data_IF_561909271702
#
_entry.id   IF_561909271702
#
_cell.length_a   1.000
_cell.length_b   1.000
_cell.length_c   1.000
_cell.angle_alpha   90.00
_cell.angle_beta   90.00
_cell.angle_gamma   90.00
#
_symmetry.space_group_name_H-M   'P 1'
#
loop_
_entity.id
_entity.type
_entity.pdbx_description
1 polymer ?
#
# COMPACT_ATOMS: atom_id res chain seq x y z
N UNK A 1 -27.50 -12.82 -7.21
CA UNK A 1 -25.90 -12.19 -7.76
C UNK A 1 -24.64 -11.90 -6.73
N UNK A 2 -23.39 -13.00 -7.05
CA UNK A 2 -22.55 -13.33 -6.89
C UNK A 2 -21.77 -11.81 -6.91
N UNK A 3 -20.92 -11.23 -6.43
CA UNK A 3 -20.02 -10.06 -7.02
C UNK A 3 -18.38 -10.84 -6.22
N UNK A 4 -18.16 -11.86 -7.35
CA UNK A 4 -16.80 -12.72 -7.21
C UNK A 4 -15.45 -11.13 -7.00
N UNK A 5 -15.32 -10.07 -7.54
CA UNK A 5 -14.29 -9.41 -7.33
C UNK A 5 -14.91 -7.73 -6.67
N UNK A 6 -15.36 -7.88 -5.59
CA UNK A 6 -15.69 -6.52 -5.19
C UNK A 6 -14.59 -6.27 -4.30
N UNK A 7 -12.95 -5.81 -4.22
CA UNK A 7 -12.11 -5.43 -3.80
C UNK A 7 -10.82 -5.92 -4.19
N UNK A 8 -9.91 -5.54 -3.11
CA UNK A 8 -8.11 -5.97 -3.57
C UNK A 8 -7.83 -6.34 -2.37
N UNK A 9 -7.51 -7.31 -2.41
CA UNK A 9 -6.26 -7.93 -0.81
C UNK A 9 -4.99 -6.73 -1.05
N UNK A 10 -4.74 -6.71 0.87
CA UNK A 10 -3.82 -6.05 0.81
C UNK A 10 -2.55 -7.09 0.66
N UNK A 11 -1.25 -6.39 -0.34
CA UNK A 11 -0.14 -7.34 -0.87
C UNK A 11 0.49 -7.62 0.46
N UNK A 12 0.53 -7.15 1.77
CA UNK A 12 1.47 -7.06 2.70
C UNK A 12 1.15 -8.57 3.17
N UNK A 13 2.23 -9.32 3.52
CA UNK A 13 1.84 -10.90 4.02
C UNK A 13 1.11 -11.32 4.96
N UNK A 14 1.36 -10.36 5.88
CA UNK A 14 0.99 -10.73 7.21
C UNK A 14 -0.65 -10.33 7.21
N UNK A 15 -1.08 -9.56 6.22
CA UNK A 15 -2.23 -8.84 5.99
C UNK A 15 -3.18 -9.69 5.30
N UNK A 16 -4.30 -9.99 5.61
CA UNK A 16 -5.11 -10.71 4.26
C UNK A 16 -6.57 -9.71 4.28
N UNK A 17 -6.39 -8.14 4.57
CA UNK A 17 -7.48 -7.67 4.31
C UNK A 17 -8.00 -7.45 3.13
N UNK A 18 -9.53 -7.24 2.67
CA UNK A 18 -9.75 -7.41 1.47
C UNK A 18 -10.48 -5.86 1.69
N UNK A 19 -10.21 -4.46 0.88
CA UNK A 19 -10.85 -3.57 0.93
C UNK A 19 -10.92 -3.22 -0.17
N UNK A 20 -12.31 -2.47 0.07
CA UNK A 20 -12.70 -2.40 -1.43
C UNK A 20 -12.60 -1.11 -2.37
N UNK A 21 -12.08 -0.14 -1.71
CA UNK A 21 -11.19 0.67 -1.76
C UNK A 21 -9.20 1.46 -2.10
N UNK A 22 -8.99 0.16 -3.19
CA UNK A 22 -7.31 -0.38 -3.18
C UNK A 22 -6.54 0.86 -3.32
N UNK A 23 -6.04 0.95 -1.79
CA UNK A 23 -5.01 2.04 -2.07
C UNK A 23 -3.41 1.65 -2.65
N UNK A 24 -3.05 1.62 -4.18
CA UNK A 24 -1.69 1.67 -4.67
C UNK A 24 -0.83 2.42 -4.12
N UNK A 25 0.47 1.78 -3.60
CA UNK A 25 1.35 2.50 -3.26
C UNK A 25 2.42 3.19 -4.50
N UNK A 26 2.41 4.42 -4.49
CA UNK A 26 3.09 4.97 -5.09
C UNK A 26 4.51 4.37 -5.88
N UNK A 27 5.49 3.85 -4.85
CA UNK A 27 6.54 3.67 -4.76
C UNK A 27 6.59 2.16 -5.96
N UNK A 28 5.94 1.11 -4.77
CA UNK A 28 6.21 -0.42 -5.17
C UNK A 28 4.73 -0.60 -6.33
N UNK A 29 4.10 0.21 -6.73
CA UNK A 29 2.78 -0.12 -7.47
C UNK A 29 2.07 -1.08 -6.84
N UNK A 30 1.88 -1.59 -5.50
CA UNK A 30 1.44 -2.87 -5.19
C UNK A 30 0.24 -2.25 -4.15
N UNK A 31 -1.24 -3.16 -4.08
CA UNK A 31 -2.37 -2.62 -3.39
C UNK A 31 -2.17 -2.99 -2.13
N UNK A 32 -2.48 -1.88 -1.47
CA UNK A 32 -2.74 -2.32 0.05
C UNK A 32 -3.76 -1.72 1.03
N UNK A 33 -4.68 -2.20 1.99
CA UNK A 33 -5.53 -1.48 2.55
C UNK A 33 -5.00 -0.91 3.43
N UNK A 34 -6.14 0.58 4.36
CA UNK A 34 -6.00 1.59 4.39
C UNK A 34 -4.89 1.80 5.98
N UNK A 35 -4.82 0.42 6.57
CA UNK A 35 -3.57 0.13 7.73
C UNK A 35 -2.00 0.44 6.71
N UNK A 36 -2.13 -0.39 5.41
CA UNK A 36 -0.77 -0.76 4.91
C UNK A 36 -0.46 -0.21 3.98
N UNK A 37 -0.82 1.08 3.81
CA UNK A 37 -1.02 1.48 2.30
C UNK A 37 0.59 2.74 2.28
N UNK A 38 0.89 3.11 3.84
CA UNK A 38 1.51 3.80 3.71
C UNK A 38 3.37 2.88 3.60
N UNK A 39 4.64 3.78 3.11
CA UNK A 39 5.47 2.44 3.12
C UNK A 39 6.22 1.65 4.02
N UNK A 40 6.28 2.76 5.04
CA UNK A 40 6.56 2.46 6.44
C UNK A 40 5.38 0.98 7.03
N UNK A 41 4.47 0.83 6.57
CA UNK A 41 3.76 -0.05 7.22
C UNK A 41 3.87 -1.10 6.35
N UNK A 42 3.95 -1.28 4.76
CA UNK A 42 3.88 -2.60 4.52
C UNK A 42 5.62 -2.54 4.40
N UNK A 43 6.44 -2.44 4.75
CA UNK A 43 8.28 -2.69 4.37
C UNK A 43 8.27 -2.14 3.44
N UNK A 44 8.01 -1.00 2.34
CA UNK A 44 8.44 -1.38 1.23
C UNK A 44 9.83 -1.15 0.59
N UNK A 45 9.81 -2.45 -0.17
CA UNK A 45 11.35 -2.66 -0.94
C UNK A 45 11.97 -1.68 -1.55
N UNK A 46 10.91 -0.48 -1.63
CA UNK A 46 11.73 0.75 -2.40
C UNK A 46 11.35 2.37 -1.79
N UNK A 47 11.28 1.90 -0.41
CA UNK A 47 10.98 3.19 0.39
C UNK A 47 12.11 3.81 0.64
N UNK A 48 13.36 3.45 0.16
CA UNK A 48 14.71 4.28 0.50
C UNK A 48 14.93 5.19 -0.53
N UNK A 49 13.58 5.24 -1.91
CA UNK A 49 13.90 6.08 -2.79
C UNK A 49 13.12 7.23 -2.41
N UNK A 50 12.35 7.29 -1.45
CA UNK A 50 11.87 8.93 -0.96
C UNK A 50 12.55 9.50 0.22
N UNK A 51 13.27 8.83 0.91
CA UNK A 51 14.09 9.72 1.99
C UNK A 51 14.62 11.15 1.46
N UNK A 52 15.10 10.84 0.28
CA UNK A 52 15.89 11.94 -0.26
C UNK A 52 15.22 13.13 -0.23
N UNK A 53 13.68 13.13 -0.39
CA UNK A 53 12.81 14.27 -0.74
C UNK A 53 11.74 14.76 0.15
N UNK A 54 11.98 14.30 1.15
CA UNK A 54 11.15 14.68 2.51
C UNK A 54 12.33 15.84 3.34
N UNK A 55 13.26 15.81 3.08
CA UNK A 55 14.40 16.54 3.98
C UNK A 55 14.63 18.63 3.40
N UNK A 56 13.36 18.73 2.68
CA UNK A 56 13.00 19.58 1.79
C UNK A 56 12.17 20.54 2.16
N UNK A 57 11.79 20.27 3.29
CA UNK A 57 10.71 21.24 3.60
C UNK A 57 10.72 21.91 5.42
N UNK A 58 11.47 22.61 5.42
CA UNK A 58 11.75 23.75 6.57
C UNK A 58 12.26 24.80 5.76
#
# INVERSE_FOLDING_TARGET
MEFPDLGKHCSEQTCKQLDFLPFKCDVCKQDFCKEHFTCAAHNCPFAFKKVIILHSKN
#
